data_IF_953333730378
#
_entry.id   IF_953333730378
#
_cell.length_a   1.000
_cell.length_b   1.000
_cell.length_c   1.000
_cell.angle_alpha   90.00
_cell.angle_beta   90.00
_cell.angle_gamma   90.00
#
_symmetry.space_group_name_H-M   'P 1'
#
loop_
_entity.id
_entity.type
_entity.pdbx_description
1 polymer ?
#
# COMPACT_ATOMS: atom_id res chain seq x y z
N UNK A 1 -13.83 57.36 -40.10
CA UNK A 1 -15.34 56.46 -39.19
C UNK A 1 -15.05 54.93 -38.57
N UNK A 2 -14.94 54.37 -39.86
CA UNK A 2 -14.41 52.91 -40.06
C UNK A 2 -12.86 52.11 -39.18
N UNK A 3 -11.86 53.08 -39.36
CA UNK A 3 -10.98 52.59 -38.37
C UNK A 3 -11.53 52.46 -36.97
N UNK A 4 -12.30 53.43 -36.34
CA UNK A 4 -12.51 53.98 -34.99
C UNK A 4 -13.30 52.13 -34.59
N UNK A 5 -14.31 52.09 -35.60
CA UNK A 5 -15.29 50.82 -35.42
C UNK A 5 -14.34 49.73 -35.77
N UNK A 6 -13.30 49.59 -36.52
CA UNK A 6 -12.73 48.42 -36.38
C UNK A 6 -11.91 47.84 -35.48
N UNK A 7 -11.36 49.05 -34.82
CA UNK A 7 -10.35 49.46 -33.25
C UNK A 7 -11.17 49.05 -32.13
N UNK A 8 -12.68 49.30 -31.77
CA UNK A 8 -13.67 48.96 -31.18
C UNK A 8 -14.15 47.30 -31.07
N UNK A 9 -14.13 46.85 -32.11
CA UNK A 9 -14.43 44.95 -32.50
C UNK A 9 -13.43 44.57 -31.70
N UNK A 10 -12.45 44.78 -32.11
CA UNK A 10 -11.10 44.30 -32.13
C UNK A 10 -11.10 44.06 -30.44
N UNK A 11 -11.09 45.40 -29.66
CA UNK A 11 -10.95 45.50 -28.08
C UNK A 11 -11.99 44.52 -27.72
N UNK A 12 -13.46 44.11 -28.16
CA UNK A 12 -14.27 43.07 -27.88
C UNK A 12 -13.98 41.83 -28.52
N UNK A 13 -13.54 41.80 -29.37
CA UNK A 13 -13.32 40.49 -29.42
C UNK A 13 -11.60 39.96 -28.95
N UNK A 14 -10.87 40.61 -28.54
CA UNK A 14 -9.65 40.52 -27.42
C UNK A 14 -10.11 39.99 -26.01
N UNK A 15 -11.36 41.19 -25.53
CA UNK A 15 -11.77 41.04 -24.25
C UNK A 15 -12.57 39.65 -23.73
N UNK A 16 -13.33 38.68 -25.18
CA UNK A 16 -13.94 37.93 -24.97
C UNK A 16 -13.03 36.83 -25.11
N UNK A 17 -11.64 36.93 -26.15
CA UNK A 17 -10.66 35.63 -26.09
C UNK A 17 -10.18 35.63 -24.74
N UNK A 18 -9.82 36.83 -24.14
CA UNK A 18 -9.09 36.56 -22.37
C UNK A 18 -10.21 36.40 -21.87
N UNK A 19 -11.48 36.33 -21.76
CA UNK A 19 -12.29 35.58 -21.06
C UNK A 19 -12.50 34.57 -21.03
N UNK A 20 -12.27 34.02 -22.20
CA UNK A 20 -12.44 32.48 -22.55
C UNK A 20 -11.29 31.82 -22.36
N UNK A 21 -10.31 31.99 -22.30
CA UNK A 21 -9.07 31.94 -21.76
C UNK A 21 -8.68 31.96 -20.27
N UNK A 22 -9.51 32.90 -19.45
CA UNK A 22 -9.14 32.76 -18.23
C UNK A 22 -10.65 31.76 -17.29
N UNK A 23 -11.51 31.17 -18.64
CA UNK A 23 -12.23 30.73 -18.17
C UNK A 23 -11.93 28.88 -18.13
N UNK A 24 -11.28 28.80 -19.19
CA UNK A 24 -10.79 27.30 -19.64
C UNK A 24 -9.63 27.26 -18.75
N UNK A 25 -8.64 28.46 -18.28
CA UNK A 25 -7.87 28.01 -17.12
C UNK A 25 -8.04 27.65 -15.60
N UNK A 26 -9.09 28.44 -15.65
CA UNK A 26 -9.92 27.60 -13.94
C UNK A 26 -10.48 26.73 -13.81
N UNK A 27 -11.45 26.26 -15.67
CA UNK A 27 -12.22 24.56 -15.66
C UNK A 27 -10.48 23.86 -15.59
N UNK A 28 -9.22 24.06 -16.16
CA UNK A 28 -8.37 23.09 -16.11
C UNK A 28 -7.96 23.30 -14.40
N UNK A 29 -7.96 24.09 -13.53
CA UNK A 29 -7.21 24.21 -12.19
C UNK A 29 -8.88 23.12 -11.45
N UNK A 30 -10.15 23.40 -11.79
CA UNK A 30 -10.88 22.45 -11.33
C UNK A 30 -10.65 21.10 -11.84
N UNK A 31 -10.43 20.90 -12.77
CA UNK A 31 -10.24 19.21 -13.02
C UNK A 31 -8.72 18.71 -12.68
N UNK A 32 -7.76 19.54 -12.11
CA UNK A 32 -6.69 19.32 -11.88
C UNK A 32 -7.42 18.48 -10.35
N UNK A 33 -7.74 19.40 -10.01
CA UNK A 33 -8.09 19.16 -8.16
C UNK A 33 -8.91 18.03 -7.80
N UNK A 34 -9.74 18.28 -8.68
CA UNK A 34 -11.13 16.56 -8.95
C UNK A 34 -10.02 15.46 -8.95
N UNK A 35 -9.11 15.72 -10.09
CA UNK A 35 -8.47 14.14 -10.31
C UNK A 35 -7.81 14.12 -9.06
N UNK A 36 -7.15 14.80 -8.67
CA UNK A 36 -5.83 14.85 -7.32
C UNK A 36 -7.08 14.26 -6.26
N UNK A 37 -8.14 14.66 -5.54
CA UNK A 37 -9.01 14.36 -4.95
C UNK A 37 -9.61 13.08 -5.23
N UNK A 38 -9.50 12.52 -6.65
CA UNK A 38 -10.30 10.63 -7.08
C UNK A 38 -9.01 10.15 -6.63
N UNK A 39 -7.51 10.70 -7.27
CA UNK A 39 -6.41 9.72 -6.93
C UNK A 39 -6.47 9.41 -5.44
N UNK A 40 -6.22 10.31 -4.05
CA UNK A 40 -6.07 10.19 -3.09
C UNK A 40 -7.41 9.40 -2.40
N UNK A 41 -8.16 9.52 -2.32
CA UNK A 41 -9.84 8.69 -2.48
C UNK A 41 -9.32 7.19 -3.20
N UNK A 42 -9.25 7.13 -3.93
CA UNK A 42 -8.73 5.86 -4.81
C UNK A 42 -7.45 4.80 -3.81
N UNK A 43 -6.35 5.25 -3.41
CA UNK A 43 -4.77 4.73 -2.59
C UNK A 43 -5.92 4.55 -1.17
N UNK A 44 -6.56 5.25 -0.81
CA UNK A 44 -7.14 5.11 0.51
C UNK A 44 -7.89 3.45 0.57
N UNK A 45 -8.81 4.16 -0.60
CA UNK A 45 -9.85 3.03 -0.59
C UNK A 45 -8.88 1.10 -0.63
N UNK A 46 -7.92 1.14 -1.69
CA UNK A 46 -7.15 0.67 -2.15
C UNK A 46 -6.79 -0.26 -0.49
N UNK A 47 -6.06 1.22 0.17
CA UNK A 47 -5.59 0.31 1.07
C UNK A 47 -6.58 -0.61 2.27
N UNK A 48 -7.37 0.30 2.37
CA UNK A 48 -8.88 -0.14 2.84
C UNK A 48 -9.34 -1.53 2.86
N UNK A 49 -9.58 -1.81 1.31
CA UNK A 49 -9.78 -3.16 0.71
C UNK A 49 -8.85 -4.57 0.91
N UNK A 50 -7.08 -3.72 0.81
CA UNK A 50 -6.46 -4.79 1.56
C UNK A 50 -6.11 -5.19 2.46
N UNK A 51 -6.75 -4.59 3.62
CA UNK A 51 -6.55 -4.49 4.98
C UNK A 51 -7.67 -5.91 5.08
N UNK A 52 -8.55 -5.15 4.49
CA UNK A 52 -10.48 -6.22 4.77
C UNK A 52 -9.94 -7.87 4.12
N UNK A 53 -9.05 -7.83 2.90
CA UNK A 53 -8.66 -9.10 3.00
C UNK A 53 -7.72 -9.77 3.60
N UNK A 54 -7.01 -8.60 4.04
CA UNK A 54 -5.74 -9.55 5.48
C UNK A 54 -6.67 -10.09 6.33
N UNK A 55 -7.81 -9.54 6.71
CA UNK A 55 -8.78 -9.63 7.83
C UNK A 55 -9.67 -11.22 7.80
N UNK A 56 -10.05 -11.40 5.84
CA UNK A 56 -10.56 -12.27 5.74
C UNK A 56 -9.56 -13.43 5.57
N UNK A 57 -8.62 -13.50 5.71
CA UNK A 57 -7.61 -14.34 4.71
C UNK A 57 -7.33 -15.02 6.72
N UNK A 58 -6.95 -14.78 7.30
CA UNK A 58 -6.80 -14.35 8.98
C UNK A 58 -8.18 -15.21 9.47
N UNK A 59 -9.10 -14.78 9.27
CA UNK A 59 -10.59 -15.73 9.79
C UNK A 59 -10.73 -16.60 8.82
N UNK A 60 -9.94 -16.85 7.83
CA UNK A 60 -10.58 -18.65 7.02
C UNK A 60 -9.12 -19.40 7.72
N UNK A 61 -7.79 -19.05 7.35
CA UNK A 61 -6.73 -19.88 7.48
C UNK A 61 -5.74 -19.76 8.87
N UNK A 62 -6.28 -18.33 9.94
CA UNK A 62 -5.99 -18.53 11.17
C UNK A 62 -4.43 -17.81 10.77
N UNK A 63 -3.90 -16.93 12.03
CA UNK A 63 -2.53 -16.50 12.12
C UNK A 63 -1.11 -17.23 11.36
N UNK A 64 -0.42 -16.78 10.87
CA UNK A 64 0.89 -17.33 10.83
C UNK A 64 1.80 -17.86 12.14
N UNK A 65 1.33 -17.37 13.16
CA UNK A 65 1.31 -18.31 14.68
C UNK A 65 0.80 -19.79 14.73
N UNK A 66 -0.63 -19.85 14.30
CA UNK A 66 -1.50 -20.84 14.26
C UNK A 66 -0.54 -21.77 13.50
N UNK A 67 -0.37 -21.67 12.33
CA UNK A 67 -0.40 -21.73 11.46
C UNK A 67 1.20 -23.03 11.40
N UNK A 68 2.00 -22.03 11.76
CA UNK A 68 3.48 -22.41 12.31
C UNK A 68 3.58 -23.27 13.57
N UNK A 69 2.77 -23.08 14.76
CA UNK A 69 2.52 -23.89 15.37
C UNK A 69 1.83 -25.29 15.06
N UNK A 70 0.64 -24.92 14.50
CA UNK A 70 0.04 -26.37 14.17
C UNK A 70 1.40 -27.38 13.02
N UNK A 71 2.20 -26.56 11.99
CA UNK A 71 3.10 -27.27 11.21
C UNK A 71 4.00 -28.06 12.24
N UNK A 72 4.46 -27.21 13.44
CA UNK A 72 5.28 -27.92 14.32
C UNK A 72 4.59 -28.82 14.79
N UNK A 73 3.75 -29.18 15.23
CA UNK A 73 2.80 -29.78 16.11
C UNK A 73 2.72 -30.92 15.36
N UNK A 74 2.17 -31.08 13.28
CA UNK A 74 2.14 -32.15 13.31
C UNK A 74 3.34 -32.95 12.51
N UNK A 75 4.60 -32.17 12.55
CA UNK A 75 5.59 -32.69 12.23
C UNK A 75 6.75 -33.26 13.79
N UNK A 76 6.03 -33.21 14.68
CA UNK A 76 6.28 -33.39 15.69
C UNK A 76 7.56 -32.53 16.12
N UNK A 77 8.17 -31.86 16.08
CA UNK A 77 8.81 -31.18 15.77
C UNK A 77 8.79 -29.53 16.95
N UNK A 78 10.00 -29.98 18.08
CA UNK A 78 10.01 -28.69 19.36
C UNK A 78 10.35 -27.21 18.40
N UNK A 79 9.82 -26.47 19.14
CA UNK A 79 9.81 -25.03 18.25
C UNK A 79 11.61 -24.49 19.09
N UNK A 80 11.88 -25.08 20.02
CA UNK A 80 12.94 -24.88 20.12
C UNK A 80 14.54 -25.43 19.04
N UNK A 81 14.18 -26.63 18.44
CA UNK A 81 15.12 -27.50 18.09
C UNK A 81 14.78 -26.61 16.60
N UNK A 82 14.07 -26.46 16.37
CA UNK A 82 13.75 -25.78 15.11
C UNK A 82 14.13 -23.89 15.10
N UNK A 83 13.69 -23.29 16.55
CA UNK A 83 15.06 -22.39 16.38
C UNK A 83 16.14 -22.48 16.44
N UNK A 84 16.87 -23.25 16.63
CA UNK A 84 18.18 -23.60 17.31
C UNK A 84 18.57 -23.58 15.26
N UNK A 85 18.00 -24.68 14.16
CA UNK A 85 18.38 -24.94 13.25
C UNK A 85 18.42 -23.68 12.55
N UNK A 86 17.77 -22.08 12.71
CA UNK A 86 17.19 -21.30 11.64
C UNK A 86 18.30 -20.45 12.58
N UNK A 87 18.98 -20.24 13.59
CA UNK A 87 20.46 -19.47 14.13
C UNK A 87 21.50 -20.00 12.86
N UNK A 88 21.69 -19.49 11.85
CA UNK A 88 22.68 -19.69 10.82
C UNK A 88 24.20 -19.48 11.02
N UNK A 89 23.99 -18.39 12.31
CA UNK A 89 25.54 -17.72 13.08
C UNK A 89 25.77 -18.40 14.34
N UNK A 90 25.53 -19.40 14.78
CA UNK A 90 25.39 -19.84 15.47
C UNK A 90 25.49 -19.13 17.11
N UNK A 91 25.12 -17.82 17.10
CA UNK A 91 25.68 -17.08 17.59
C UNK A 91 24.27 -17.25 18.98
N UNK A 92 23.32 -17.66 18.79
CA UNK A 92 21.63 -18.03 19.69
C UNK A 92 20.58 -17.34 19.42
N UNK A 93 21.28 -16.04 18.55
CA UNK A 93 19.82 -15.24 18.39
C UNK A 93 19.54 -15.56 16.63
N UNK A 94 18.14 -15.21 16.38
CA UNK A 94 17.72 -15.29 14.99
C UNK A 94 17.01 -13.44 14.46
N UNK A 95 17.91 -13.37 13.34
CA UNK A 95 17.41 -11.90 12.86
C UNK A 95 15.78 -12.39 12.07
N UNK A 96 14.97 -10.95 12.11
CA UNK A 96 14.25 -10.65 11.50
C UNK A 96 13.71 -11.55 9.85
N UNK A 97 15.36 -11.28 9.10
CA UNK A 97 15.22 -11.94 7.61
C UNK A 97 15.43 -13.53 7.29
N UNK A 98 16.25 -14.07 8.82
CA UNK A 98 16.40 -15.36 8.92
C UNK A 98 15.16 -16.16 9.38
N UNK A 99 14.29 -15.08 10.24
CA UNK A 99 12.57 -15.99 10.47
C UNK A 99 12.07 -15.75 9.80
N UNK A 100 11.75 -14.97 8.51
CA UNK A 100 10.99 -14.61 7.37
C UNK A 100 11.64 -15.72 6.53
N UNK A 101 12.77 -16.03 5.87
CA UNK A 101 13.11 -16.65 5.08
C UNK A 101 13.33 -18.13 5.20
N UNK A 102 13.45 -18.53 6.65
CA UNK A 102 13.15 -20.08 6.96
C UNK A 102 11.51 -19.99 7.36
N UNK A 103 10.57 -19.22 7.88
CA UNK A 103 9.16 -19.68 7.83
C UNK A 103 8.79 -20.18 6.57
N UNK A 104 9.09 -18.79 5.42
CA UNK A 104 8.86 -19.22 3.81
C UNK A 104 9.44 -20.50 3.58
N UNK A 105 10.37 -20.90 4.19
CA UNK A 105 10.43 -22.18 3.68
C UNK A 105 10.20 -23.60 3.85
N UNK A 106 9.49 -23.36 5.02
CA UNK A 106 8.71 -24.82 5.42
C UNK A 106 7.35 -24.44 4.53
N UNK A 107 7.00 -24.14 3.68
CA UNK A 107 6.04 -23.54 2.75
C UNK A 107 5.01 -22.54 3.34
N UNK A 108 5.22 -22.09 4.20
CA UNK A 108 3.29 -21.29 5.13
C UNK A 108 3.61 -20.01 4.20
N UNK A 109 2.28 -19.71 3.36
CA UNK A 109 2.01 -18.72 2.94
C UNK A 109 2.44 -17.50 3.68
N UNK A 110 2.92 -16.58 3.89
CA UNK A 110 3.03 -15.79 4.49
C UNK A 110 3.44 -14.05 4.09
N UNK A 111 2.94 -13.05 4.21
CA UNK A 111 3.23 -11.79 4.28
C UNK A 111 4.22 -11.51 4.95
N UNK A 112 5.50 -10.98 4.40
CA UNK A 112 6.32 -10.25 5.38
C UNK A 112 6.42 -9.53 6.55
N UNK A 113 5.48 -8.79 6.77
CA UNK A 113 4.36 -8.26 7.85
C UNK A 113 3.85 -8.99 8.47
N UNK A 114 3.41 -10.10 8.35
CA UNK A 114 2.86 -10.74 9.25
C UNK A 114 3.99 -11.85 9.97
N UNK A 115 4.63 -12.29 9.45
CA UNK A 115 6.43 -12.77 9.57
C UNK A 115 7.02 -11.96 10.98
N UNK A 116 7.20 -10.61 10.38
CA UNK A 116 7.69 -9.58 11.39
C UNK A 116 6.54 -9.21 12.28
N UNK A 117 5.30 -9.04 12.21
CA UNK A 117 4.62 -8.91 13.44
C UNK A 117 4.65 -10.27 14.51
N UNK A 118 4.88 -11.62 13.82
CA UNK A 118 5.12 -12.89 14.67
C UNK A 118 6.74 -12.95 15.53
N UNK A 119 7.42 -12.38 14.66
CA UNK A 119 8.84 -12.23 15.50
C UNK A 119 9.23 -11.30 16.24
N UNK A 120 8.46 -9.89 16.75
CA UNK A 120 8.15 -8.71 17.46
C UNK A 120 7.09 -9.49 18.68
N UNK A 121 6.31 -10.34 18.50
CA UNK A 121 5.64 -10.62 19.64
C UNK A 121 6.30 -11.37 20.20
N UNK A 122 7.29 -12.77 19.43
CA UNK A 122 8.27 -13.83 20.24
C UNK A 122 9.55 -13.30 21.03
N UNK A 123 10.09 -12.03 20.77
CA UNK A 123 11.52 -11.46 20.19
C UNK A 123 11.17 -10.56 21.43
N UNK A 124 10.44 -10.55 23.01
CA UNK A 124 9.91 -9.75 24.12
C UNK A 124 10.70 -9.87 25.33
#
# INVERSE_FOLDING_TARGET
AEIKAALKKLKGDAAKTQANEAAARAQGIALRRTAAQIREGVKVATVEAEKAADGVWKLRHGTIATRLGEFLYRNGMKAHDVASSWDASGDGEIDKDEFRERVLGLGLEAKAHESDELFDSLDK
#
